data_IF_696573967197
#
_entry.id   IF_696573967197
#
_cell.length_a   1.000
_cell.length_b   1.000
_cell.length_c   1.000
_cell.angle_alpha   90.00
_cell.angle_beta   90.00
_cell.angle_gamma   90.00
#
_symmetry.space_group_name_H-M   'P 1'
#
loop_
_entity.id
_entity.type
_entity.pdbx_description
1 polymer ?
#
# COMPACT_ATOMS: atom_id res chain seq x y z
N UNK A 1 -27.10 -10.14 -2.40
CA UNK A 1 -27.40 -10.62 -1.01
C UNK A 1 -28.72 -10.96 -0.46
N UNK A 2 -28.77 -12.19 -0.18
CA UNK A 2 -29.77 -12.69 0.75
C UNK A 2 -29.26 -12.77 1.89
N UNK A 3 -30.67 -11.92 3.21
CA UNK A 3 -29.99 -12.34 4.04
C UNK A 3 -29.66 -13.71 4.81
N UNK A 4 -28.77 -13.82 5.29
CA UNK A 4 -27.91 -15.21 5.81
C UNK A 4 -27.90 -16.41 4.55
N UNK A 5 -27.44 -15.77 3.30
CA UNK A 5 -27.10 -16.46 2.57
C UNK A 5 -25.58 -16.94 2.71
N UNK A 6 -25.62 -18.43 2.20
CA UNK A 6 -24.64 -19.40 2.71
C UNK A 6 -23.52 -19.32 1.22
N UNK A 7 -21.72 -18.72 1.58
CA UNK A 7 -20.75 -18.67 0.69
C UNK A 7 -20.52 -19.65 0.15
N UNK A 8 -19.38 -19.73 -1.40
CA UNK A 8 -18.64 -20.80 -1.39
C UNK A 8 -17.43 -20.45 -2.06
N UNK A 9 -16.95 -20.90 -1.51
CA UNK A 9 -15.09 -20.61 -1.45
C UNK A 9 -14.03 -21.63 -1.69
N UNK A 10 -13.86 -22.04 -2.88
CA UNK A 10 -12.41 -22.77 -2.90
C UNK A 10 -13.29 -24.46 -2.83
N UNK A 11 -14.82 -24.51 -3.56
CA UNK A 11 -15.37 -25.69 -3.44
C UNK A 11 -15.92 -25.94 -2.40
N UNK A 12 -15.91 -25.36 -1.24
CA UNK A 12 -15.97 -25.55 0.14
C UNK A 12 -17.42 -24.13 -0.34
N UNK A 13 -19.07 -25.04 0.79
CA UNK A 13 -19.58 -24.04 1.60
C UNK A 13 -19.81 -23.48 2.91
N UNK A 14 -19.50 -22.47 3.10
CA UNK A 14 -19.87 -21.50 4.65
C UNK A 14 -21.06 -20.75 5.24
N UNK A 15 -21.45 -20.77 6.18
CA UNK A 15 -22.68 -20.08 6.85
C UNK A 15 -22.06 -19.05 6.71
N UNK A 16 -23.53 -18.03 6.64
CA UNK A 16 -23.60 -16.60 6.83
C UNK A 16 -22.53 -16.24 8.73
N UNK A 17 -21.62 -15.89 8.94
CA UNK A 17 -20.96 -15.46 10.07
C UNK A 17 -20.03 -16.35 10.14
N UNK A 18 -19.87 -17.16 9.25
CA UNK A 18 -18.45 -18.31 9.73
C UNK A 18 -17.16 -18.11 8.94
N UNK A 19 -15.99 -18.07 10.04
CA UNK A 19 -15.05 -17.38 9.62
C UNK A 19 -14.06 -18.55 9.34
N UNK A 20 -13.23 -18.66 8.59
CA UNK A 20 -12.01 -19.39 7.85
C UNK A 20 -10.61 -19.27 7.63
N UNK A 21 -9.59 -19.79 7.94
CA UNK A 21 -8.25 -19.11 6.66
C UNK A 21 -8.29 -20.35 5.41
N UNK A 22 -8.68 -18.60 4.30
CA UNK A 22 -8.00 -19.10 2.85
C UNK A 22 -6.32 -19.85 3.16
N UNK A 23 -5.58 -19.55 4.03
CA UNK A 23 -4.37 -20.13 3.70
C UNK A 23 -4.04 -19.37 5.04
N UNK A 24 -2.66 -19.73 5.25
CA UNK A 24 -1.92 -18.79 6.62
C UNK A 24 -1.62 -17.72 6.42
N UNK A 25 -1.91 -17.14 5.25
CA UNK A 25 -1.90 -15.55 4.47
C UNK A 25 -3.33 -15.09 5.06
N UNK A 26 -3.97 -15.71 5.10
CA UNK A 26 -5.57 -14.78 4.85
C UNK A 26 -6.53 -16.01 5.87
N UNK A 27 -7.66 -14.51 6.57
CA UNK A 27 -8.61 -15.13 7.56
C UNK A 27 -9.67 -14.65 6.59
N UNK A 28 -10.96 -15.42 6.67
CA UNK A 28 -11.93 -15.00 5.68
C UNK A 28 -13.38 -14.99 6.38
N UNK A 29 -14.17 -14.06 5.93
CA UNK A 29 -15.80 -14.72 6.63
C UNK A 29 -16.54 -14.20 5.89
N UNK A 30 -17.13 -15.47 5.78
CA UNK A 30 -19.01 -15.01 5.43
C UNK A 30 -20.03 -14.32 5.81
N UNK A 31 -20.59 -13.57 5.13
CA UNK A 31 -21.54 -12.24 5.07
C UNK A 31 -22.38 -12.39 4.06
N UNK A 32 -23.76 -13.06 4.67
CA UNK A 32 -24.66 -12.83 3.45
C UNK A 32 -24.50 -13.43 1.76
N UNK A 33 -23.67 -14.27 1.93
CA UNK A 33 -23.11 -14.78 0.26
C UNK A 33 -22.15 -14.02 0.03
N UNK A 34 -21.36 -12.83 0.41
CA UNK A 34 -19.94 -12.65 0.58
C UNK A 34 -19.15 -12.66 1.13
N UNK A 35 -17.83 -13.25 0.53
CA UNK A 35 -16.29 -13.52 1.20
C UNK A 35 -15.74 -12.68 1.23
N UNK A 36 -15.58 -12.12 2.71
CA UNK A 36 -14.46 -10.76 3.02
C UNK A 36 -13.20 -11.47 3.34
N UNK A 37 -11.38 -11.40 2.59
CA UNK A 37 -10.96 -11.66 3.80
C UNK A 37 -10.15 -10.55 3.84
N UNK A 38 -9.35 -11.29 5.12
CA UNK A 38 -8.23 -9.78 5.97
C UNK A 38 -6.52 -10.37 6.17
N UNK A 39 -5.68 -9.49 5.24
CA UNK A 39 -4.58 -10.35 5.01
C UNK A 39 -4.11 -10.36 6.64
N UNK A 40 -2.98 -11.79 6.84
CA UNK A 40 -2.81 -11.40 8.39
C UNK A 40 -1.43 -11.29 8.35
N UNK A 41 -0.55 -11.54 6.75
CA UNK A 41 0.80 -10.92 6.43
C UNK A 41 1.13 -9.21 6.29
N UNK A 42 1.98 -8.97 6.59
CA UNK A 42 2.43 -7.25 6.47
C UNK A 42 2.25 -7.45 4.61
N UNK A 43 1.61 -5.97 4.19
CA UNK A 43 1.59 -5.63 3.10
C UNK A 43 2.62 -4.05 2.82
N UNK A 44 3.44 -3.88 3.35
CA UNK A 44 4.15 -3.31 3.27
C UNK A 44 5.14 -3.14 2.16
N UNK A 45 5.19 -1.97 1.82
CA UNK A 45 6.15 -2.17 0.63
C UNK A 45 7.56 -1.28 0.82
N UNK A 46 8.63 -2.03 0.83
CA UNK A 46 10.00 -1.42 1.11
C UNK A 46 10.65 -1.04 -0.13
N UNK A 47 11.01 0.36 -0.46
CA UNK A 47 11.16 0.92 -1.02
C UNK A 47 13.24 0.92 -1.28
N UNK A 48 13.50 1.35 -2.42
CA UNK A 48 14.77 1.77 -2.13
C UNK A 48 15.46 2.59 -1.03
N UNK A 49 16.34 2.38 -0.62
CA UNK A 49 16.86 3.50 0.69
C UNK A 49 18.77 3.64 0.58
N UNK A 50 19.29 4.34 1.37
CA UNK A 50 20.80 4.24 1.19
C UNK A 50 21.22 3.21 2.33
N UNK A 51 20.28 2.94 3.10
CA UNK A 51 20.40 1.82 4.36
C UNK A 51 20.32 0.39 3.61
N UNK A 52 19.44 0.37 2.35
CA UNK A 52 18.78 -1.08 1.34
C UNK A 52 18.20 -0.65 0.19
N UNK A 53 19.53 -0.64 -0.36
CA UNK A 53 19.21 -0.25 -1.52
C UNK A 53 18.53 -1.04 -2.95
N UNK A 54 18.49 -2.51 -2.55
CA UNK A 54 18.15 -3.74 -3.19
C UNK A 54 17.24 -4.60 -2.07
N UNK A 55 15.77 -3.56 -1.81
CA UNK A 55 15.06 -4.63 -0.74
C UNK A 55 14.54 -5.48 -1.59
N UNK A 56 14.70 -7.04 -1.23
CA UNK A 56 13.64 -8.24 -1.98
C UNK A 56 12.73 -8.97 -0.97
N UNK A 57 11.98 -9.26 -1.08
CA UNK A 57 11.00 -9.92 -0.50
C UNK A 57 11.07 -11.43 -0.64
N UNK A 58 11.27 -12.14 0.49
CA UNK A 58 11.82 -13.61 0.27
C UNK A 58 11.25 -14.19 1.60
N UNK A 59 10.68 -15.45 1.03
CA UNK A 59 9.81 -16.42 1.77
C UNK A 59 10.87 -17.57 2.25
N UNK A 60 11.10 -16.97 3.72
CA UNK A 60 11.82 -17.75 4.21
C UNK A 60 11.11 -19.49 5.04
N UNK A 61 11.92 -20.39 5.28
CA UNK A 61 11.26 -21.81 5.32
C UNK A 61 10.68 -21.57 6.70
N UNK A 62 9.35 -22.30 6.63
CA UNK A 62 8.82 -22.50 7.75
C UNK A 62 8.36 -21.07 8.48
N UNK A 63 8.28 -19.96 7.82
CA UNK A 63 7.63 -18.83 7.83
C UNK A 63 6.56 -18.55 7.08
N UNK A 64 5.31 -18.34 7.39
CA UNK A 64 4.08 -18.06 6.58
C UNK A 64 4.30 -16.67 5.61
N UNK A 65 4.86 -15.96 6.54
CA UNK A 65 5.05 -14.37 5.32
C UNK A 65 6.12 -14.40 5.05
N UNK A 66 6.68 -13.42 4.07
CA UNK A 66 7.64 -13.33 3.19
C UNK A 66 8.30 -12.37 4.51
N UNK A 67 9.54 -12.14 4.29
CA UNK A 67 10.36 -10.97 5.04
C UNK A 67 11.13 -10.39 3.87
N UNK A 68 11.68 -9.01 4.43
CA UNK A 68 12.68 -8.17 3.74
C UNK A 68 13.91 -8.43 3.80
N UNK A 69 14.64 -9.09 3.20
CA UNK A 69 16.01 -9.08 2.95
C UNK A 69 16.64 -7.75 2.29
N UNK A 70 17.81 -7.40 2.61
CA UNK A 70 18.33 -6.47 2.01
C UNK A 70 19.64 -6.83 1.02
N UNK A 71 19.46 -6.80 -0.16
CA UNK A 71 21.19 -7.95 -0.83
C UNK A 71 21.35 -6.65 -1.23
N UNK A 72 23.48 -6.87 -1.05
CA UNK A 72 24.22 -6.28 -1.41
C UNK A 72 24.48 -5.62 -2.77
N UNK A 73 24.88 -4.54 -3.70
CA UNK A 73 25.12 -4.49 -4.92
C UNK A 73 26.11 -5.74 -4.79
N UNK A 74 25.81 -6.20 -5.88
CA UNK A 74 26.41 -7.02 -6.97
C UNK A 74 27.54 -6.39 -8.03
N UNK A 75 28.40 -5.62 -7.18
CA UNK A 75 29.19 -4.85 -8.06
C UNK A 75 30.52 -5.81 -8.41
N UNK A 76 30.30 -6.55 -10.12
CA UNK A 76 31.54 -6.95 -10.88
C UNK A 76 32.40 -5.79 -11.13
N UNK A 77 33.17 -5.36 -10.07
CA UNK A 77 34.22 -4.39 -10.23
C UNK A 77 35.23 -4.95 -9.07
N UNK A 78 36.56 -5.52 -10.19
CA UNK A 78 37.44 -5.97 -9.25
C UNK A 78 38.45 -4.47 -8.68
N UNK A 79 38.09 -4.03 -7.24
CA UNK A 79 39.17 -2.91 -7.01
C UNK A 79 39.43 -4.06 -5.65
N UNK A 80 40.36 -3.93 -4.57
CA UNK A 80 40.34 -4.40 -3.76
C UNK A 80 40.07 -4.06 -2.34
N UNK A 81 39.83 -4.48 -1.31
CA UNK A 81 39.56 -4.11 0.27
C UNK A 81 40.60 -2.70 0.80
N UNK A 82 40.54 -1.29 0.55
CA UNK A 82 41.23 -0.87 1.04
C UNK A 82 40.51 -0.61 2.55
N UNK A 83 41.26 -1.45 3.62
CA UNK A 83 41.49 -0.85 4.87
C UNK A 83 39.84 -0.29 6.29
N UNK A 84 39.34 -1.20 6.37
CA UNK A 84 38.56 -1.08 7.69
C UNK A 84 39.09 -0.03 8.63
N UNK A 85 39.05 1.36 8.45
CA UNK A 85 39.16 2.37 9.55
C UNK A 85 37.97 2.11 10.46
N UNK A 86 38.60 1.51 11.94
CA UNK A 86 37.96 1.23 12.54
C UNK A 86 37.37 2.95 13.29
N UNK A 87 35.69 2.85 12.85
CA UNK A 87 34.97 4.03 13.46
C UNK A 87 34.61 3.37 14.78
N UNK A 88 34.84 4.75 15.74
CA UNK A 88 34.33 4.89 16.83
C UNK A 88 32.50 4.27 16.97
N UNK A 89 32.19 2.98 17.53
CA UNK A 89 31.06 2.83 17.54
C UNK A 89 30.00 3.55 18.16
N UNK A 90 29.07 5.48 17.32
CA UNK A 90 28.61 5.40 18.24
C UNK A 90 27.27 4.80 18.66
N UNK A 91 27.57 4.78 20.40
CA UNK A 91 26.27 4.17 21.00
C UNK A 91 24.72 4.71 20.01
N UNK A 92 24.22 4.15 19.19
CA UNK A 92 23.32 4.79 18.61
C UNK A 92 21.99 4.74 19.42
N UNK A 93 21.54 5.77 20.58
CA UNK A 93 20.98 6.21 21.19
C UNK A 93 19.25 6.36 20.53
N UNK A 94 18.36 5.77 21.00
CA UNK A 94 17.36 6.24 20.09
C UNK A 94 17.21 7.66 19.97
N UNK A 95 17.07 8.26 18.75
CA UNK A 95 16.92 9.86 17.93
C UNK A 95 16.45 10.31 18.99
N UNK A 96 16.73 11.82 19.74
CA UNK A 96 15.96 12.45 20.44
C UNK A 96 14.61 12.92 19.76
N UNK A 97 14.35 13.05 18.58
CA UNK A 97 13.32 13.10 17.89
C UNK A 97 12.02 11.76 18.05
N UNK A 98 12.66 10.97 18.57
CA UNK A 98 11.76 9.62 19.16
C UNK A 98 11.51 9.91 20.46
N UNK A 99 12.17 10.57 21.28
CA UNK A 99 12.18 10.78 22.45
C UNK A 99 10.60 11.79 22.99
N UNK A 100 9.48 10.92 23.45
CA UNK A 100 8.19 12.16 24.07
C UNK A 100 8.63 11.66 25.79
N UNK A 101 8.31 13.45 26.05
CA UNK A 101 8.61 13.68 27.58
C UNK A 101 8.31 11.75 28.82
N UNK A 102 7.40 11.03 27.72
CA UNK A 102 6.58 9.83 28.98
C UNK A 102 7.18 8.84 28.13
N UNK A 103 7.96 8.37 26.94
CA UNK A 103 7.65 7.22 25.98
C UNK A 103 8.83 7.30 24.73
N UNK A 104 9.59 6.41 24.35
CA UNK A 104 9.88 6.42 22.87
C UNK A 104 8.83 5.80 22.30
N UNK A 105 9.03 7.06 21.19
CA UNK A 105 7.99 7.04 20.06
C UNK A 105 8.26 5.62 18.68
N UNK A 106 7.28 4.74 18.66
CA UNK A 106 7.51 3.81 17.65
C UNK A 106 6.04 4.30 17.12
N UNK A 107 6.57 4.36 15.36
CA UNK A 107 5.65 4.70 14.60
C UNK A 107 6.14 3.46 13.19
N UNK A 108 5.59 2.31 12.52
CA UNK A 108 5.39 2.36 11.74
C UNK A 108 5.46 3.23 10.39
N UNK A 109 5.74 2.59 9.35
CA UNK A 109 5.32 3.09 7.91
C UNK A 109 4.15 3.09 7.27
N UNK A 110 3.10 3.91 6.77
CA UNK A 110 2.14 3.64 5.98
C UNK A 110 2.47 2.06 5.62
N UNK A 111 1.04 1.38 5.18
CA UNK A 111 0.68 0.13 4.39
C UNK A 111 0.66 0.87 3.00
N UNK A 112 0.64 0.31 2.03
CA UNK A 112 0.35 0.07 0.40
C UNK A 112 -1.46 0.37 0.57
N UNK A 113 -1.46 1.08 -0.16
CA UNK A 113 -3.30 1.20 -0.59
C UNK A 113 -3.36 0.38 -0.99
N UNK A 114 -4.91 -0.33 -0.01
CA UNK A 114 -5.55 -1.11 -0.51
C UNK A 114 -5.99 -1.46 -1.78
N UNK A 115 -6.06 -0.85 -2.62
CA UNK A 115 -6.33 -0.33 -4.09
C UNK A 115 -5.31 0.33 -4.28
N UNK A 116 -5.34 -0.55 -5.85
CA UNK A 116 -3.78 0.09 -6.71
C UNK A 116 -4.31 1.18 -7.75
N UNK A 117 -5.74 1.20 -8.23
CA UNK A 117 -6.27 2.60 -8.56
C UNK A 117 -7.97 2.69 -7.65
N UNK A 118 -8.64 4.21 -8.01
CA UNK A 118 -9.52 4.72 -7.43
C UNK A 118 -9.08 5.15 -5.57
N UNK A 119 -10.29 5.30 -4.87
CA UNK A 119 -9.78 5.21 -3.70
C UNK A 119 -10.17 3.80 -2.54
N UNK A 120 -9.08 3.92 -1.75
CA UNK A 120 -8.64 2.95 -1.19
C UNK A 120 -8.06 3.45 0.18
N UNK A 121 -7.64 2.33 1.18
CA UNK A 121 -6.98 2.68 2.42
C UNK A 121 -6.01 2.32 2.92
N UNK A 122 -5.25 3.05 3.76
CA UNK A 122 -3.57 3.11 4.63
C UNK A 122 -3.51 2.75 5.81
N UNK A 123 -3.07 1.84 6.30
CA UNK A 123 -3.08 1.96 7.64
C UNK A 123 -1.69 1.75 8.26
N UNK A 124 -0.86 2.14 9.90
CA UNK A 124 -0.02 2.39 10.15
C UNK A 124 -0.74 2.39 11.67
N UNK A 125 0.73 1.54 12.34
CA UNK A 125 0.41 1.55 14.07
C UNK A 125 1.78 2.74 14.36
N UNK A 126 1.19 3.32 15.68
CA UNK A 126 2.08 4.35 16.13
C UNK A 126 1.36 4.45 17.48
N UNK A 127 2.68 4.83 18.38
CA UNK A 127 2.23 5.52 19.88
C UNK A 127 2.74 6.68 19.97
N UNK A 128 2.50 7.71 18.91
CA UNK A 128 2.63 8.96 19.03
C UNK A 128 1.17 9.40 19.33
N UNK A 129 1.21 9.55 20.48
CA UNK A 129 -0.51 10.61 21.36
C UNK A 129 -0.13 10.46 22.55
N UNK A 130 -0.72 11.53 23.51
CA UNK A 130 -0.34 12.14 24.60
C UNK A 130 -0.72 10.42 25.98
N UNK A 131 -1.03 10.12 25.89
CA UNK A 131 -1.01 8.99 26.52
C UNK A 131 0.10 7.74 26.29
N UNK A 132 0.87 7.44 25.00
CA UNK A 132 1.55 6.34 24.35
C UNK A 132 1.08 5.10 24.87
N UNK A 133 0.37 5.20 23.79
CA UNK A 133 -0.32 3.74 23.92
C UNK A 133 -0.69 3.34 21.92
N UNK A 134 0.04 1.92 21.58
CA UNK A 134 -0.03 1.75 20.21
C UNK A 134 -1.48 2.00 19.46
N UNK A 135 -2.00 2.53 18.93
CA UNK A 135 -2.83 2.86 18.09
C UNK A 135 -2.98 2.53 16.76
N UNK A 136 -3.74 2.11 16.02
CA UNK A 136 -4.09 1.68 14.31
C UNK A 136 -4.46 3.13 13.87
N UNK A 137 -3.57 3.95 13.16
CA UNK A 137 -4.29 4.90 12.40
C UNK A 137 -4.68 4.46 10.74
N UNK A 138 -5.93 5.01 10.79
CA UNK A 138 -6.28 4.87 8.81
C UNK A 138 -6.08 6.27 7.93
N UNK A 139 -5.99 5.98 6.76
CA UNK A 139 -5.80 7.33 6.13
C UNK A 139 -6.69 6.88 4.83
N UNK A 140 -7.45 7.43 3.85
CA UNK A 140 -7.65 7.42 3.21
C UNK A 140 -6.25 8.05 1.69
N UNK A 141 -6.18 6.87 0.71
CA UNK A 141 -5.29 6.64 -0.60
C UNK A 141 -5.81 6.50 -1.88
N UNK A 142 -4.86 7.13 -2.68
CA UNK A 142 -5.93 6.85 -3.70
C UNK A 142 -4.28 7.02 -4.73
N UNK A 143 -3.77 6.06 -5.11
CA UNK A 143 -2.81 6.14 -6.08
C UNK A 143 -2.72 6.32 -7.68
N UNK A 144 -3.68 6.24 -7.98
CA UNK A 144 -4.38 6.70 -9.22
C UNK A 144 -5.61 6.29 -9.56
N UNK A 145 -6.73 7.24 -10.62
CA UNK A 145 -8.11 6.92 -11.43
C UNK A 145 -7.82 5.51 -11.89
N UNK A 146 -8.86 5.10 -11.91
CA UNK A 146 -9.12 3.24 -12.58
C UNK A 146 -9.22 4.06 -14.02
N UNK A 147 -10.17 4.67 -14.90
CA UNK A 147 -10.37 5.74 -15.76
C UNK A 147 -9.37 6.41 -16.62
N UNK A 148 -7.98 6.06 -16.17
CA UNK A 148 -7.15 6.58 -16.75
C UNK A 148 -6.03 5.82 -17.89
N UNK A 149 -6.36 6.20 -19.45
CA UNK A 149 -5.47 5.71 -19.82
C UNK A 149 -3.65 5.88 -19.96
N UNK A 150 -2.98 5.50 -18.62
CA UNK A 150 -2.71 5.87 -18.07
C UNK A 150 -0.93 5.57 -19.48
N UNK A 151 -1.46 4.09 -19.31
CA UNK A 151 -0.21 3.15 -20.41
C UNK A 151 0.05 4.23 -21.90
N UNK A 152 -1.31 5.07 -22.25
CA UNK A 152 -1.03 5.76 -23.45
C UNK A 152 0.11 6.98 -23.06
N UNK A 153 0.12 7.26 -21.94
CA UNK A 153 0.90 8.37 -21.81
C UNK A 153 2.28 7.76 -21.33
N UNK A 154 2.79 6.56 -21.97
CA UNK A 154 3.91 6.09 -21.90
C UNK A 154 4.72 6.22 -23.22
N UNK A 155 5.33 7.91 -23.17
CA UNK A 155 6.72 8.17 -23.97
C UNK A 155 7.18 6.99 -25.11
N UNK A 156 7.49 6.76 -26.27
CA UNK A 156 7.88 5.71 -27.37
C UNK A 156 9.25 5.87 -26.67
N UNK A 157 9.48 4.71 -26.47
CA UNK A 157 11.01 3.82 -26.00
C UNK A 157 10.99 3.52 -24.43
N UNK A 158 10.12 4.08 -23.95
CA UNK A 158 9.64 3.81 -22.33
C UNK A 158 9.25 3.17 -21.97
N UNK A 159 9.03 2.39 -20.93
CA UNK A 159 8.51 0.97 -20.42
C UNK A 159 7.73 1.40 -19.16
N UNK A 160 7.52 3.04 -18.57
CA UNK A 160 7.19 2.76 -17.58
C UNK A 160 6.78 4.89 -17.44
N UNK A 161 5.88 5.32 -16.94
CA UNK A 161 5.81 6.59 -16.31
C UNK A 161 6.22 6.69 -15.09
N UNK A 162 6.38 7.24 -14.02
CA UNK A 162 6.19 7.39 -13.08
C UNK A 162 5.38 8.28 -12.40
N UNK A 163 5.03 9.65 -13.20
CA UNK A 163 4.26 10.53 -12.82
C UNK A 163 3.76 10.60 -13.82
N UNK A 164 2.42 10.45 -14.44
CA UNK A 164 1.92 11.29 -15.41
C UNK A 164 0.88 12.46 -15.08
N UNK A 165 0.95 13.22 -16.41
CA UNK A 165 0.56 14.69 -16.18
C UNK A 165 -1.06 14.67 -16.08
N UNK A 166 -1.71 14.91 -14.90
CA UNK A 166 -3.03 15.16 -14.92
C UNK A 166 -3.09 16.30 -14.87
N UNK A 167 -3.34 17.17 -15.39
CA UNK A 167 -3.20 18.88 -15.56
C UNK A 167 -4.83 19.45 -15.14
N UNK A 168 -5.53 18.88 -15.11
CA UNK A 168 -7.49 18.89 -14.15
C UNK A 168 -7.39 18.56 -12.95
N UNK A 169 -7.50 19.61 -12.08
CA UNK A 169 -7.75 19.83 -10.71
C UNK A 169 -8.96 18.44 -10.45
N UNK A 170 -9.04 17.78 -9.32
CA UNK A 170 -9.54 16.79 -9.28
C UNK A 170 -10.72 16.89 -8.00
N UNK A 171 -12.01 16.48 -7.79
CA UNK A 171 -12.42 16.59 -6.67
C UNK A 171 -12.34 15.09 -6.21
N UNK A 172 -12.47 14.55 -4.89
CA UNK A 172 -12.64 13.05 -4.49
C UNK A 172 -13.82 12.69 -3.98
N UNK A 173 -14.34 11.72 -4.11
CA UNK A 173 -15.62 11.03 -4.22
C UNK A 173 -14.99 9.62 -3.05
N UNK A 174 -16.39 9.58 -2.47
CA UNK A 174 -16.48 8.99 -1.05
C UNK A 174 -17.70 8.03 -0.86
N UNK A 175 -18.30 7.59 -0.87
CA UNK A 175 -19.27 6.79 -0.70
C UNK A 175 -20.38 8.11 -1.06
N UNK A 176 -20.76 8.23 -2.05
CA UNK A 176 -21.65 9.24 -2.21
C UNK A 176 -21.23 10.84 -2.24
N UNK A 177 -20.36 11.21 -0.91
CA UNK A 177 -20.05 12.40 -0.82
C UNK A 177 -18.68 13.02 -1.46
N UNK A 178 -18.91 14.49 -1.68
CA UNK A 178 -17.49 14.75 -2.51
C UNK A 178 -16.83 15.88 -1.89
N UNK A 179 -15.48 15.69 -2.42
CA UNK A 179 -14.63 16.78 -1.42
C UNK A 179 -15.12 18.19 -1.72
N UNK A 180 -14.89 19.26 -0.82
CA UNK A 180 -15.55 20.82 -0.80
C UNK A 180 -14.77 21.43 -2.09
N UNK A 181 -13.54 21.20 -1.94
CA UNK A 181 -11.86 21.77 -2.66
C UNK A 181 -11.77 21.49 -4.16
N UNK A 182 -11.46 21.05 -4.93
CA UNK A 182 -10.66 20.46 -6.01
C UNK A 182 -9.43 20.98 -5.79
N UNK A 183 -8.35 19.24 -5.77
CA UNK A 183 -7.40 18.90 -6.01
C UNK A 183 -6.64 19.16 -7.08
N UNK A 184 -4.78 19.19 -6.76
CA UNK A 184 -4.20 19.22 -8.10
C UNK A 184 -3.24 18.12 -7.32
N UNK A 185 -3.95 17.23 -7.27
CA UNK A 185 -3.18 15.95 -6.82
C UNK A 185 -2.30 15.05 -7.62
N UNK A 186 -1.17 14.46 -6.88
CA UNK A 186 -0.16 14.02 -8.04
C UNK A 186 -0.72 12.37 -7.76
N UNK A 187 -0.59 11.86 -9.05
CA UNK A 187 -1.08 10.28 -9.22
C UNK A 187 0.58 9.02 -9.71
N UNK A 188 0.41 8.41 -9.43
CA UNK A 188 1.44 7.22 -10.27
C UNK A 188 1.37 6.49 -10.75
N UNK A 189 2.15 6.47 -11.81
CA UNK A 189 1.87 5.84 -13.04
C UNK A 189 1.80 4.61 -13.19
N UNK A 190 2.24 4.14 -14.69
CA UNK A 190 2.11 2.11 -14.40
C UNK A 190 3.56 2.17 -15.57
N UNK A 191 3.52 0.63 -15.81
CA UNK A 191 4.50 0.06 -16.07
C UNK A 191 4.25 -1.09 -17.06
N UNK A 192 5.37 -1.52 -17.95
CA UNK A 192 4.80 -2.80 -18.92
C UNK A 192 5.76 -3.89 -18.70
N UNK A 193 6.33 -3.83 -17.81
CA UNK A 193 7.63 -4.62 -17.96
C UNK A 193 8.15 -5.51 -16.81
N UNK A 194 6.63 -5.65 -16.02
CA UNK A 194 6.23 -6.00 -14.79
C UNK A 194 7.01 -5.58 -13.59
N UNK A 195 7.45 -4.03 -13.79
CA UNK A 195 7.34 -2.93 -12.57
C UNK A 195 6.25 -2.61 -12.30
N UNK A 196 6.01 -1.87 -11.07
CA UNK A 196 4.88 -1.34 -10.61
C UNK A 196 5.38 -0.12 -9.86
N UNK A 197 4.50 1.40 -10.02
CA UNK A 197 4.45 2.61 -9.71
C UNK A 197 4.02 2.40 -8.32
N UNK A 198 4.72 2.85 -7.08
CA UNK A 198 4.14 3.15 -5.82
C UNK A 198 4.06 4.58 -5.67
N UNK A 199 3.69 4.80 -3.90
CA UNK A 199 3.99 5.90 -3.73
C UNK A 199 5.40 5.84 -3.04
N UNK A 200 6.04 6.97 -3.30
CA UNK A 200 7.43 7.14 -2.21
C UNK A 200 7.33 7.99 -1.16
N UNK A 201 7.16 9.77 -1.46
CA UNK A 201 6.77 10.24 -0.42
C UNK A 201 6.23 10.98 -0.73
N UNK A 202 5.16 10.89 0.53
CA UNK A 202 3.70 11.10 0.75
C UNK A 202 3.33 12.37 2.05
N UNK A 203 2.12 13.05 1.71
CA UNK A 203 2.07 13.82 3.03
C UNK A 203 0.39 13.07 3.66
N UNK A 204 -0.15 13.28 4.58
CA UNK A 204 -1.38 12.83 5.48
C UNK A 204 -2.02 13.96 5.27
N UNK A 205 -3.38 14.86 4.91
CA UNK A 205 -3.96 16.03 4.77
C UNK A 205 -5.67 15.81 5.62
N UNK A 206 -5.78 16.73 6.16
CA UNK A 206 -7.25 16.44 6.51
C UNK A 206 -8.17 16.97 4.87
N UNK A 207 -8.98 16.46 4.45
CA UNK A 207 -9.70 16.64 3.42
C UNK A 207 -11.59 16.52 3.95
N UNK A 208 -12.15 17.70 3.53
CA UNK A 208 -13.44 17.77 3.68
C UNK A 208 -14.39 17.30 2.54
N UNK A 209 -15.39 16.47 3.16
CA UNK A 209 -16.41 16.35 1.91
C UNK A 209 -17.38 16.70 2.57
N UNK A 210 -18.62 17.06 1.65
CA UNK A 210 -20.12 17.49 1.60
C UNK A 210 -20.95 16.13 0.88
N UNK A 211 -21.75 15.66 2.01
CA UNK A 211 -22.65 14.34 1.64
C UNK A 211 -23.84 15.35 1.35
N UNK A 212 -24.78 14.22 -0.16
CA UNK A 212 -25.91 14.78 -0.54
C UNK A 212 -26.92 15.25 0.45
N UNK A 213 -26.91 14.99 2.00
CA UNK A 213 -27.28 15.53 3.35
C UNK A 213 -27.50 16.56 3.54
N UNK A 214 -26.25 17.29 3.16
CA UNK A 214 -25.54 18.28 3.24
C UNK A 214 -24.67 18.42 4.62
N UNK A 215 -24.14 17.05 5.16
CA UNK A 215 -23.24 16.94 6.06
C UNK A 215 -22.03 17.16 5.66
N UNK A 216 -21.04 17.43 6.36
CA UNK A 216 -19.49 18.22 6.11
C UNK A 216 -18.48 16.94 7.04
N UNK A 217 -18.06 15.47 6.30
CA UNK A 217 -17.37 15.29 7.45
C UNK A 217 -16.18 15.23 6.96
N UNK A 218 -15.21 14.98 8.09
CA UNK A 218 -13.51 15.44 7.76
C UNK A 218 -12.80 13.81 7.50
N UNK A 219 -11.94 13.57 6.78
CA UNK A 219 -11.23 12.72 6.45
C UNK A 219 -9.52 12.78 6.48
N UNK A 220 -8.65 12.33 6.82
CA UNK A 220 -7.12 12.11 6.37
C UNK A 220 -6.99 11.66 5.17
N UNK A 221 -6.53 11.94 4.44
CA UNK A 221 -6.16 11.35 2.82
C UNK A 221 -4.86 11.83 2.79
N UNK A 222 -4.26 10.72 2.17
CA UNK A 222 -2.90 10.74 1.34
C UNK A 222 -2.55 11.74 0.24
N UNK A 223 -1.60 12.75 0.13
CA UNK A 223 -0.95 13.45 -0.91
C UNK A 223 0.06 12.30 -1.11
N UNK A 224 0.47 12.30 -2.66
CA UNK A 224 1.43 11.98 -3.09
C UNK A 224 2.58 13.16 -3.59
N UNK A 225 3.51 13.00 -3.17
CA UNK A 225 5.06 14.29 -3.40
C UNK A 225 5.53 13.62 -4.85
N UNK A 226 6.21 12.36 -4.73
CA UNK A 226 7.01 11.48 -5.34
C UNK A 226 6.44 10.06 -5.68
N UNK A 227 6.77 9.27 -6.58
CA UNK A 227 6.41 7.67 -6.94
C UNK A 227 7.89 7.06 -7.16
N UNK A 228 8.44 5.82 -7.26
CA UNK A 228 8.86 5.21 -7.23
C UNK A 228 8.49 3.81 -7.95
N UNK A 229 9.47 3.33 -8.42
CA UNK A 229 9.14 2.30 -10.22
C UNK A 229 9.88 1.31 -9.62
N UNK A 230 9.54 0.09 -8.96
CA UNK A 230 10.12 -1.17 -9.01
C UNK A 230 9.55 -2.94 -8.74
N UNK A 231 10.58 -3.66 -8.69
CA UNK A 231 9.80 -5.20 -9.06
C UNK A 231 9.17 -5.70 -7.79
N UNK A 232 9.03 -5.07 -6.51
CA UNK A 232 8.89 -5.37 -5.35
C UNK A 232 7.16 -5.26 -5.21
N UNK A 233 6.13 -5.43 -5.85
CA UNK A 233 4.64 -5.05 -6.50
C UNK A 233 4.39 -5.09 -5.21
N UNK A 234 3.41 -4.67 -4.89
CA UNK A 234 2.20 -5.17 -3.71
C UNK A 234 0.48 -5.89 -4.30
N UNK A 235 0.93 -7.09 -3.79
CA UNK A 235 -0.22 -8.21 -4.12
C UNK A 235 0.54 -9.31 -5.34
N UNK A 236 1.44 -9.38 -5.88
CA UNK A 236 1.88 -9.89 -6.76
C UNK A 236 2.20 -11.62 -6.16
N UNK A 237 1.87 -11.66 -4.90
CA UNK A 237 2.02 -13.02 -4.18
C UNK A 237 0.05 -13.87 -3.84
N UNK A 238 -0.96 -13.05 -4.26
CA UNK A 238 -2.18 -13.09 -3.89
C UNK A 238 -3.14 -13.73 -4.85
N UNK A 239 -3.51 -14.43 -4.47
CA UNK A 239 -4.66 -15.78 -5.80
C UNK A 239 -5.69 -14.11 -5.80
N UNK A 240 -6.17 -13.96 -4.71
CA UNK A 240 -7.59 -13.04 -4.56
C UNK A 240 -7.31 -11.35 -4.96
N UNK A 241 -6.01 -11.14 -5.07
CA UNK A 241 -5.59 -9.69 -6.12
C UNK A 241 -5.45 -10.14 -7.29
N UNK A 242 -5.21 -11.01 -7.25
CA UNK A 242 -5.40 -11.18 -8.81
C UNK A 242 -6.68 -11.38 -10.03
N UNK A 243 -7.22 -12.22 -8.67
CA UNK A 243 -8.96 -12.17 -9.66
C UNK A 243 -9.88 -11.18 -9.49
N UNK A 244 -8.87 -9.66 -8.93
CA UNK A 244 -9.79 -8.57 -9.11
C UNK A 244 -9.08 -7.69 -9.99
N UNK A 245 -8.04 -7.95 -10.54
CA UNK A 245 -6.95 -7.43 -11.26
C UNK A 245 -6.95 -7.49 -12.92
N UNK A 246 -7.26 -8.80 -12.72
CA UNK A 246 -7.57 -9.44 -14.11
C UNK A 246 -8.97 -8.89 -14.84
N UNK A 247 -9.11 -7.93 -15.46
CA UNK A 247 -8.92 -7.27 -16.31
C UNK A 247 -10.03 -8.36 -16.90
N UNK A 248 -11.56 -8.69 -16.69
CA UNK A 248 -12.72 -9.88 -17.63
C UNK A 248 -12.34 -9.13 -18.85
N UNK A 249 -11.20 -9.02 -19.97
CA UNK A 249 -11.42 -9.24 -21.06
C UNK A 249 -12.04 -9.88 -21.72
N UNK A 250 -13.00 -10.65 -22.45
CA UNK A 250 -14.30 -11.48 -22.68
C UNK A 250 -14.01 -12.90 -22.03
N UNK A 251 -15.60 -12.75 -21.65
CA UNK A 251 -16.68 -14.22 -22.15
C UNK A 251 -17.68 -13.38 -22.44
N UNK A 252 -17.76 -12.86 -23.10
CA UNK A 252 -19.12 -12.96 -24.20
C UNK A 252 -18.54 -13.64 -25.49
N UNK A 253 -19.55 -15.32 -24.99
CA UNK A 253 -19.91 -16.25 -25.59
C UNK A 253 -20.73 -16.96 -25.07
#
# INVERSE_FOLDING_TARGET
ARDGAPCVFGGMVYRSGESFQSSCKYQCTCLDGAVGCVPLCSMDVRLPSPDCPYPRRVKLPGKCCEEWVCDEAKEQTAVGPALAAYRLEDTYGPDPTMMRANCLVQTTEWSACSKTCGMGISTRVTNDNAFCRLEKQSRLCMVRPCEADLEENIKKGKKCIRTPKISKPVKFELSGCTSVKTYRAKFCGVCTDGRCCTPHRTATLPVEFKCPDGEIMKRKMMFIKTCACHYNCPGDNDIFESLYYRKMYGDMA
#
